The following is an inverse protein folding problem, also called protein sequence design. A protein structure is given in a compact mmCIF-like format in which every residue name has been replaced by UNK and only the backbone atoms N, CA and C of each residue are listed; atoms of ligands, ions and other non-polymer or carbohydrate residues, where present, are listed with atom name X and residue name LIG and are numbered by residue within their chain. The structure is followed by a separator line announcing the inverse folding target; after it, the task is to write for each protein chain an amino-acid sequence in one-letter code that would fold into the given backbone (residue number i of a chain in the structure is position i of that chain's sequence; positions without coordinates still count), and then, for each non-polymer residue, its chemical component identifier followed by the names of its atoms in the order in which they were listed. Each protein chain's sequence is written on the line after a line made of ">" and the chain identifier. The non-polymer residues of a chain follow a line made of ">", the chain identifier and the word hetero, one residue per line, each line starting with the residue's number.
data_IF_398491758982
#
_entry.id   IF_398491758982
#
_cell.length_a   1.000
_cell.length_b   1.000
_cell.length_c   1.000
_cell.angle_alpha   90.00
_cell.angle_beta   90.00
_cell.angle_gamma   90.00
#
_symmetry.space_group_name_H-M   'P 1'
#
loop_
_entity.id
_entity.type
_entity.pdbx_description
1 polymer ?
#
# COMPACT_ATOMS: atom_id res chain seq x y z
N UNK A 1 0.42 1.75 -10.88
CA UNK A 1 0.92 2.93 -11.62
C UNK A 1 1.56 3.34 -9.88
N UNK A 2 2.99 4.07 -10.11
CA UNK A 2 3.94 4.03 -9.22
C UNK A 2 3.74 5.63 -9.23
N UNK A 3 3.13 6.63 -8.92
CA UNK A 3 2.91 8.07 -9.53
C UNK A 3 4.27 8.92 -8.90
N UNK A 4 5.22 8.22 -7.23
CA UNK A 4 5.91 9.08 -7.29
C UNK A 4 7.49 8.15 -6.85
N UNK A 5 7.69 7.10 -7.77
CA UNK A 5 8.80 6.21 -7.75
C UNK A 5 9.80 7.74 -8.16
N UNK A 6 10.70 8.48 -7.88
CA UNK A 6 10.97 9.62 -7.78
C UNK A 6 11.49 10.00 -9.26
N UNK A 7 11.56 11.35 -9.56
CA UNK A 7 12.33 12.01 -10.64
C UNK A 7 13.64 11.86 -10.93
N UNK A 8 14.19 10.40 -10.65
CA UNK A 8 15.74 10.09 -11.07
C UNK A 8 15.93 10.71 -11.99
N UNK A 9 17.01 11.96 -12.83
CA UNK A 9 17.15 12.34 -13.45
C UNK A 9 16.62 12.77 -15.02
N UNK A 10 15.50 12.35 -14.86
CA UNK A 10 13.89 12.65 -16.16
C UNK A 10 13.04 11.97 -15.77
N UNK A 11 11.97 12.76 -16.09
CA UNK A 11 10.40 11.96 -16.34
C UNK A 11 10.23 10.46 -15.98
N UNK A 12 10.47 9.66 -15.24
CA UNK A 12 10.02 8.21 -15.30
C UNK A 12 9.02 8.17 -14.36
N UNK A 13 7.51 7.51 -14.93
CA UNK A 13 6.66 7.51 -14.53
C UNK A 13 6.60 5.87 -14.63
N UNK A 14 6.72 5.03 -13.52
CA UNK A 14 7.05 3.48 -13.28
C UNK A 14 5.27 2.41 -13.36
N UNK A 15 5.40 1.80 -14.23
CA UNK A 15 4.24 1.36 -14.44
C UNK A 15 4.73 -0.32 -14.64
N UNK A 16 3.46 -0.60 -13.52
CA UNK A 16 3.89 -2.12 -13.88
C UNK A 16 3.08 -2.85 -14.40
N UNK A 17 3.05 -3.77 -15.53
CA UNK A 17 2.16 -4.42 -16.67
C UNK A 17 2.51 -5.52 -16.31
N UNK A 18 1.41 -6.58 -15.79
CA UNK A 18 0.98 -8.10 -15.37
C UNK A 18 0.63 -8.50 -16.74
N UNK A 19 1.33 -9.34 -17.17
CA UNK A 19 1.05 -10.56 -18.49
C UNK A 19 -0.02 -11.76 -17.90
N UNK A 20 -0.86 -12.04 -17.98
CA UNK A 20 -2.14 -13.40 -17.89
C UNK A 20 -1.24 -14.49 -18.60
N UNK A 21 -1.46 -15.06 -18.11
CA UNK A 21 -1.33 -16.92 -18.84
C UNK A 21 -3.45 -16.70 -19.05
N UNK A 22 -3.48 -17.61 -20.15
CA UNK A 22 -5.18 -17.98 -20.52
C UNK A 22 -6.02 -18.58 -19.08
N UNK A 23 -6.86 -18.31 -18.48
CA UNK A 23 -7.81 -18.91 -17.73
C UNK A 23 -7.20 -18.69 -16.24
N UNK A 24 -6.14 -17.75 -16.15
CA UNK A 24 -5.70 -17.43 -14.80
C UNK A 24 -6.53 -16.07 -14.12
N UNK A 25 -6.98 -15.48 -15.12
CA UNK A 25 -8.19 -14.09 -14.34
C UNK A 25 -9.34 -14.94 -13.90
N UNK A 26 -9.23 -15.96 -15.14
CA UNK A 26 -10.94 -16.50 -14.42
C UNK A 26 -11.12 -17.81 -13.04
N UNK A 27 -9.58 -17.73 -12.70
CA UNK A 27 -9.20 -18.45 -11.19
C UNK A 27 -9.27 -17.58 -10.06
N UNK A 28 -9.83 -16.36 -9.91
CA UNK A 28 -9.81 -15.23 -9.10
C UNK A 28 -10.37 -15.40 -8.19
N UNK A 29 -10.17 -15.04 -7.07
CA UNK A 29 -10.95 -15.66 -5.58
C UNK A 29 -11.75 -14.42 -5.58
N UNK A 30 -13.61 -13.89 -5.33
CA UNK A 30 -14.42 -13.93 -4.95
C UNK A 30 -13.91 -12.74 -3.78
N UNK A 31 -14.21 -11.41 -3.85
CA UNK A 31 -13.98 -9.88 -2.72
C UNK A 31 -15.29 -9.79 -2.50
N UNK A 32 -16.28 -10.36 -1.13
CA UNK A 32 -17.46 -9.77 -1.00
C UNK A 32 -17.44 -8.35 -0.50
N UNK A 33 -16.41 -7.49 -0.28
CA UNK A 33 -16.51 -6.48 0.67
C UNK A 33 -15.55 -5.86 0.70
N UNK A 34 -15.36 -4.10 0.22
CA UNK A 34 -14.30 -3.00 -0.27
C UNK A 34 -14.52 -2.27 0.54
N UNK A 35 -13.51 -1.15 0.82
CA UNK A 35 -13.68 -0.35 1.33
C UNK A 35 -14.23 0.85 0.11
N UNK A 36 -14.81 1.52 0.71
CA UNK A 36 -15.25 2.51 -1.07
C UNK A 36 -14.82 3.48 -1.47
N UNK A 37 -13.50 4.10 -0.56
CA UNK A 37 -12.09 4.81 -1.47
C UNK A 37 -11.66 3.86 -2.65
N UNK A 38 -11.53 2.96 -2.52
CA UNK A 38 -11.37 1.37 -3.97
C UNK A 38 -12.31 1.96 -4.77
N UNK A 39 -13.54 2.20 -4.39
CA UNK A 39 -14.52 1.80 -5.68
C UNK A 39 -14.31 2.33 -6.92
N UNK A 40 -13.79 3.42 -7.32
CA UNK A 40 -13.33 3.83 -8.88
C UNK A 40 -12.31 2.88 -9.17
N UNK A 41 -11.29 2.67 -8.47
CA UNK A 41 -10.17 1.66 -8.15
C UNK A 41 -10.47 0.15 -9.32
N UNK A 42 -11.83 -0.75 -8.61
CA UNK A 42 -12.42 -1.75 -8.68
C UNK A 42 -13.23 -1.73 -9.79
N UNK A 43 -13.85 -0.45 -9.96
CA UNK A 43 -14.74 -0.29 -11.56
C UNK A 43 -13.94 -0.14 -12.76
N UNK A 44 -12.76 0.55 -12.95
CA UNK A 44 -11.69 0.82 -13.65
C UNK A 44 -11.33 -0.78 -14.08
N UNK A 45 -11.38 -1.97 -13.16
CA UNK A 45 -10.65 -3.12 -13.47
C UNK A 45 -12.03 -4.29 -13.74
N UNK A 46 -13.10 -4.11 -12.90
CA UNK A 46 -14.19 -4.63 -14.05
C UNK A 46 -14.57 -4.45 -14.99
N UNK A 47 -14.36 -3.10 -15.72
CA UNK A 47 -14.49 -2.71 -17.06
C UNK A 47 -13.51 -3.26 -18.10
N UNK A 48 -12.19 -3.16 -17.24
CA UNK A 48 -10.85 -4.07 -18.42
C UNK A 48 -10.57 -5.28 -18.53
N UNK A 49 -11.18 -6.35 -17.65
CA UNK A 49 -10.91 -7.42 -17.22
C UNK A 49 -11.84 -8.30 -16.65
N UNK A 50 -13.14 -7.63 -15.91
CA UNK A 50 -13.95 -8.01 -15.10
C UNK A 50 -13.90 -8.51 -13.81
N UNK A 51 -14.89 -8.24 -12.68
CA UNK A 51 -14.53 -8.56 -11.66
C UNK A 51 -15.17 -10.40 -11.76
N UNK A 52 -14.55 -11.45 -10.93
CA UNK A 52 -15.08 -12.29 -10.48
C UNK A 52 -16.45 -12.60 -9.37
N UNK A 53 -16.91 -11.33 -8.82
CA UNK A 53 -18.00 -10.85 -8.20
C UNK A 53 -17.87 -9.35 -8.23
N UNK A 54 -18.32 -9.08 -8.18
CA UNK A 54 -18.42 -7.18 -8.39
C UNK A 54 -18.67 -7.28 -6.35
N UNK A 55 -18.27 -6.47 -5.86
CA UNK A 55 -17.96 -6.37 -3.99
C UNK A 55 -19.30 -5.19 -3.66
N UNK A 56 -19.86 -5.57 -2.36
CA UNK A 56 -19.85 -4.30 -1.63
C UNK A 56 -18.89 -3.47 -1.38
N UNK A 57 -19.73 -2.04 -1.56
CA UNK A 57 -18.47 -1.41 -0.66
C UNK A 57 -18.92 -0.01 0.14
N UNK A 58 -18.69 -0.35 1.44
CA UNK A 58 -18.71 -0.46 2.82
C UNK A 58 -17.82 1.02 3.02
N UNK A 59 -18.34 2.20 3.95
CA UNK A 59 -17.62 2.66 4.80
C UNK A 59 -16.08 2.36 5.31
N UNK A 60 -15.50 2.96 5.24
CA UNK A 60 -13.72 2.83 5.86
C UNK A 60 -14.52 2.52 7.72
N UNK A 61 -13.58 1.71 7.98
CA UNK A 61 -13.74 1.80 9.45
C UNK A 61 -12.94 2.95 9.76
N UNK A 62 -12.82 3.25 10.57
CA UNK A 62 -11.68 4.27 11.83
C UNK A 62 -11.29 3.38 12.43
N UNK A 63 -9.71 3.78 12.82
CA UNK A 63 -8.77 3.23 13.55
C UNK A 63 -8.25 4.39 14.79
N UNK A 64 -9.20 3.88 15.94
CA UNK A 64 -8.62 5.17 17.11
C UNK A 64 -6.89 5.25 16.41
N UNK A 65 -6.04 6.18 17.31
CA UNK A 65 -4.51 6.31 17.65
C UNK A 65 -4.01 6.47 18.87
N UNK A 66 -3.09 5.16 19.24
CA UNK A 66 -3.03 4.98 20.35
C UNK A 66 -1.75 5.53 21.04
N UNK A 67 -1.75 5.93 21.94
CA UNK A 67 -0.44 6.55 22.93
C UNK A 67 0.29 5.80 22.83
N UNK A 68 1.79 5.89 21.63
CA UNK A 68 3.10 4.88 21.61
C UNK A 68 3.64 5.10 22.46
N UNK A 69 4.77 3.92 22.56
CA UNK A 69 5.75 4.32 23.55
C UNK A 69 7.06 4.91 22.40
N UNK A 70 8.47 4.82 22.52
CA UNK A 70 9.30 5.31 21.62
C UNK A 70 9.54 3.89 20.60
N UNK A 71 9.71 4.59 19.35
CA UNK A 71 10.50 3.64 18.43
C UNK A 71 11.65 3.43 18.28
N UNK A 72 12.47 2.19 18.14
CA UNK A 72 13.60 1.28 17.53
C UNK A 72 13.72 1.61 16.26
N UNK A 73 14.67 1.89 15.63
CA UNK A 73 15.07 1.18 13.72
C UNK A 73 16.32 0.20 14.20
N UNK A 74 16.29 -0.91 13.88
CA UNK A 74 17.68 -1.46 13.58
C UNK A 74 17.90 -1.69 12.08
N UNK A 75 19.26 -0.65 11.55
CA UNK A 75 19.24 -0.77 9.96
C UNK A 75 20.64 -2.09 9.75
N UNK A 76 20.10 -3.16 10.30
CA UNK A 76 21.16 -4.22 10.02
C UNK A 76 20.52 -5.52 9.20
N UNK A 77 21.06 -5.32 7.41
CA UNK A 77 19.95 -5.93 6.63
C UNK A 77 19.97 -7.49 6.62
N UNK A 78 21.39 -7.91 7.47
CA UNK A 78 21.23 -9.34 7.25
C UNK A 78 20.39 -10.12 8.19
N UNK A 79 20.63 -9.11 9.39
CA UNK A 79 19.85 -9.63 10.85
C UNK A 79 18.53 -9.59 10.41
N UNK A 80 17.84 -8.42 9.97
CA UNK A 80 16.38 -8.40 9.31
C UNK A 80 15.93 -8.92 8.82
N UNK A 81 16.56 -9.53 7.59
CA UNK A 81 16.20 -10.84 6.79
C UNK A 81 15.89 -11.87 7.15
N UNK A 82 17.22 -12.45 7.81
CA UNK A 82 17.20 -13.56 9.19
C UNK A 82 15.98 -13.33 10.21
N UNK A 83 15.62 -12.13 10.76
CA UNK A 83 14.82 -12.18 11.59
C UNK A 83 13.01 -12.03 11.30
N UNK A 84 13.05 -11.78 9.84
CA UNK A 84 11.80 -11.92 9.16
C UNK A 84 11.44 -13.22 8.35
N UNK A 85 12.06 -14.01 8.11
CA UNK A 85 11.89 -15.12 7.45
C UNK A 85 12.02 -15.80 8.89
N UNK A 86 12.12 -15.93 10.45
CA UNK A 86 11.71 -16.19 11.78
C UNK A 86 10.72 -15.92 12.31
N UNK A 87 10.26 -14.59 12.50
CA UNK A 87 8.92 -14.29 12.78
C UNK A 87 7.71 -14.41 11.44
N UNK A 88 8.17 -13.94 10.82
CA UNK A 88 6.44 -13.98 9.79
C UNK A 88 6.60 -15.43 9.06
N UNK A 89 5.89 -16.45 9.55
CA UNK A 89 5.85 -17.55 9.47
C UNK A 89 4.68 -17.70 8.71
N UNK A 90 3.57 -17.18 8.55
CA UNK A 90 2.43 -16.83 7.21
C UNK A 90 2.87 -16.46 5.98
N UNK A 91 2.93 -17.41 4.97
CA UNK A 91 3.48 -17.85 3.56
C UNK A 91 2.54 -16.45 2.83
N UNK A 92 1.29 -16.04 3.42
CA UNK A 92 0.27 -14.95 3.22
C UNK A 92 1.76 -13.39 3.22
N UNK A 93 1.14 -13.60 4.48
CA UNK A 93 2.27 -12.41 5.11
C UNK A 93 3.64 -12.31 5.00
N UNK A 94 4.53 -13.21 4.36
CA UNK A 94 5.65 -13.50 3.83
C UNK A 94 5.48 -12.54 2.13
N UNK A 95 4.55 -12.25 1.61
CA UNK A 95 4.79 -11.98 0.70
C UNK A 95 4.72 -10.24 -0.36
N UNK A 96 5.68 -10.31 -0.78
CA UNK A 96 6.48 -9.12 -1.20
C UNK A 96 6.97 -9.47 -2.17
N UNK A 97 6.68 -9.03 -4.03
CA UNK A 97 7.34 -9.68 -4.97
C UNK A 97 8.92 -8.94 -5.16
N UNK A 98 8.77 -7.83 -4.65
CA UNK A 98 10.02 -6.98 -5.73
C UNK A 98 11.18 -6.70 -4.36
N UNK A 99 10.95 -7.12 -2.84
CA UNK A 99 12.15 -5.84 -2.06
C UNK A 99 12.19 -7.58 -1.21
N UNK A 100 13.22 -7.47 -0.70
CA UNK A 100 13.62 -8.00 0.73
C UNK A 100 13.73 -6.95 1.40
N UNK A 101 13.22 -7.22 2.82
CA UNK A 101 13.21 -6.35 4.47
C UNK A 101 15.24 -5.78 4.66
N UNK A 102 15.08 -4.48 4.62
CA UNK A 102 16.83 -3.90 5.40
C UNK A 102 16.69 -2.82 6.56
N UNK A 103 15.51 -2.93 6.99
CA UNK A 103 15.44 -2.41 8.15
C UNK A 103 14.18 -3.00 9.13
N UNK A 104 14.00 -2.59 10.01
CA UNK A 104 13.13 -3.19 11.22
C UNK A 104 12.72 -2.00 12.28
N UNK A 105 11.20 -2.11 12.33
CA UNK A 105 11.05 -0.92 13.16
C UNK A 105 10.27 -1.44 14.43
N UNK A 106 10.71 -0.87 15.79
CA UNK A 106 10.38 -1.76 16.80
C UNK A 106 9.51 -0.91 18.09
N UNK A 107 8.48 -1.08 17.96
CA UNK A 107 8.18 -0.61 19.63
C UNK A 107 8.54 -0.35 20.52
N UNK A 108 9.50 0.02 21.46
CA UNK A 108 10.07 -0.30 22.44
C UNK A 108 9.51 -0.67 23.87
N UNK A 109 8.05 -0.69 23.42
CA UNK A 109 7.29 -1.44 24.77
C UNK A 109 7.00 -2.84 24.40
N UNK A 110 7.37 -2.99 23.12
CA UNK A 110 6.87 -4.55 22.49
C UNK A 110 5.43 -4.91 22.07
N UNK A 111 4.72 -3.60 21.42
CA UNK A 111 3.58 -3.92 21.15
C UNK A 111 3.65 -4.00 19.68
N UNK A 112 4.35 -3.71 18.59
CA UNK A 112 4.68 -3.88 17.74
C UNK A 112 6.46 -4.09 16.86
N UNK A 113 6.44 -4.96 15.75
CA UNK A 113 7.61 -4.71 14.97
C UNK A 113 6.88 -4.86 13.51
N UNK A 114 8.02 -3.59 12.62
CA UNK A 114 7.63 -3.50 11.19
C UNK A 114 9.14 -3.66 10.42
N UNK A 115 8.99 -4.81 9.67
CA UNK A 115 9.69 -5.03 8.39
C UNK A 115 9.45 -4.51 7.34
N UNK A 116 10.68 -3.58 7.16
CA UNK A 116 10.53 -2.35 5.73
C UNK A 116 11.69 -2.61 4.80
N UNK A 117 11.15 -2.45 3.68
CA UNK A 117 12.66 -1.90 2.51
C UNK A 117 12.52 -0.36 2.36
N UNK A 118 13.62 0.47 2.47
CA UNK A 118 13.99 1.59 2.48
C UNK A 118 15.06 1.77 1.96
N UNK A 119 14.81 2.59 0.57
CA UNK A 119 16.21 3.05 -0.12
C UNK A 119 16.03 4.39 -0.02
N UNK A 120 17.55 5.00 0.20
CA UNK A 120 17.79 6.22 1.10
C UNK A 120 17.79 7.03 0.03
N UNK A 121 18.42 6.29 -1.47
CA UNK A 121 18.71 7.34 -2.72
C UNK A 121 17.53 8.08 -3.18
N UNK A 122 16.45 7.13 -3.18
CA UNK A 122 15.25 7.29 -3.94
C UNK A 122 14.36 8.14 -2.48
N UNK A 123 14.65 7.94 -1.79
CA UNK A 123 13.52 7.91 -0.67
C UNK A 123 12.16 7.08 -0.47
N UNK A 124 12.63 5.94 -1.64
CA UNK A 124 10.79 4.72 -1.46
C UNK A 124 11.45 4.05 -0.03
N UNK A 125 9.94 3.65 0.35
CA UNK A 125 10.29 2.68 1.55
C UNK A 125 8.84 1.76 1.43
N UNK A 126 9.06 0.86 1.75
CA UNK A 126 7.85 -0.26 0.95
C UNK A 126 7.54 -1.04 2.96
N UNK A 127 6.48 -1.28 3.20
CA UNK A 127 6.26 -1.77 4.58
C UNK A 127 5.74 -3.29 3.87
N UNK A 128 6.87 -4.63 4.48
CA UNK A 128 6.53 -5.53 4.03
C UNK A 128 5.84 -7.12 5.16
N UNK A 129 6.13 -6.24 6.04
CA UNK A 129 5.01 -7.39 6.89
C UNK A 129 5.12 -6.97 8.58
N UNK A 130 4.32 -7.16 9.72
CA UNK A 130 4.93 -6.51 10.82
C UNK A 130 4.03 -8.31 11.40
N UNK A 131 4.64 -7.77 12.85
CA UNK A 131 4.57 -9.02 13.83
C UNK A 131 3.65 -8.21 15.40
N UNK A 132 2.60 -8.60 16.06
CA UNK A 132 2.02 -9.42 15.40
C UNK A 132 0.95 -9.95 14.36
N UNK A 133 1.08 -8.05 13.75
CA UNK A 133 0.31 -8.10 12.69
C UNK A 133 -0.05 -6.82 11.89
N UNK A 134 -0.48 -6.53 10.79
CA UNK A 134 -0.84 -5.03 10.64
C UNK A 134 -1.62 -4.60 11.27
N UNK A 135 -2.94 -5.38 11.73
CA UNK A 135 -3.98 -4.50 12.79
C UNK A 135 -3.27 -4.42 13.95
N UNK A 136 -2.20 -4.70 14.96
CA UNK A 136 -1.49 -4.26 15.70
C UNK A 136 -0.59 -2.55 15.08
N UNK A 137 -0.15 -2.43 13.97
CA UNK A 137 0.42 -1.83 14.21
C UNK A 137 -0.68 0.06 13.44
N UNK A 138 -1.72 -0.46 12.99
CA UNK A 138 -2.39 0.46 12.90
C UNK A 138 -2.66 1.63 13.36
N UNK A 139 -3.10 1.74 14.91
CA UNK A 139 -3.00 2.63 15.71
C UNK A 139 -1.86 3.64 15.96
N UNK A 140 -0.73 3.22 15.50
CA UNK A 140 0.46 3.87 15.45
C UNK A 140 1.01 4.35 14.32
N UNK A 141 0.13 4.09 13.24
CA UNK A 141 0.81 4.31 12.10
C UNK A 141 1.41 6.09 11.67
N UNK A 142 0.41 6.97 11.51
CA UNK A 142 1.10 8.40 11.30
C UNK A 142 2.72 8.22 12.16
N UNK A 143 2.76 7.60 13.55
CA UNK A 143 4.22 7.85 13.95
C UNK A 143 5.38 7.23 13.37
N UNK A 144 4.88 6.00 12.79
CA UNK A 144 5.26 5.31 12.17
C UNK A 144 6.13 6.13 11.26
N UNK A 145 5.18 6.82 10.35
CA UNK A 145 5.50 7.25 9.37
C UNK A 145 5.95 8.61 9.74
N UNK A 146 6.14 9.47 10.66
CA UNK A 146 7.15 10.08 10.94
C UNK A 146 8.45 9.81 11.07
N UNK A 147 8.74 8.39 11.78
CA UNK A 147 10.46 8.09 12.09
C UNK A 147 10.34 7.70 10.79
N UNK A 148 9.47 7.37 10.02
CA UNK A 148 10.31 6.64 8.35
C UNK A 148 10.76 7.83 7.86
N UNK A 149 10.13 9.04 7.66
CA UNK A 149 10.22 10.37 7.24
C UNK A 149 11.80 11.33 7.82
N UNK A 150 11.85 11.04 8.85
CA UNK A 150 13.05 11.57 9.84
C UNK A 150 14.40 10.30 9.40
N UNK A 151 13.70 9.59 8.54
CA UNK A 151 15.07 8.24 8.22
C UNK A 151 15.26 8.33 6.95
N UNK A 152 14.71 9.21 6.28
CA UNK A 152 14.60 9.42 4.59
C UNK A 152 13.88 8.90 3.71
N UNK A 153 12.57 8.35 4.21
CA UNK A 153 11.25 7.75 3.35
C UNK A 153 10.58 9.20 3.01
N UNK A 154 10.37 9.14 1.56
CA UNK A 154 9.46 10.54 1.10
C UNK A 154 7.97 9.69 0.74
N UNK A 155 8.38 8.39 0.17
CA UNK A 155 7.27 7.52 -0.34
C UNK A 155 7.55 6.23 0.56
N UNK A 156 5.83 5.88 0.89
CA UNK A 156 5.81 5.21 1.76
C UNK A 156 4.45 4.08 1.07
N UNK A 157 4.88 2.21 0.97
CA UNK A 157 4.02 1.63 0.04
C UNK A 157 3.64 0.38 0.73
N UNK A 158 2.57 -0.21 0.78
CA UNK A 158 2.44 -1.39 1.18
C UNK A 158 1.29 -2.18 0.30
N UNK A 159 1.70 -3.53 -0.17
CA UNK A 159 1.16 -4.42 -0.68
C UNK A 159 0.02 -5.21 0.31
N UNK A 160 -1.44 -5.16 -0.09
CA UNK A 160 -2.50 -6.08 0.64
C UNK A 160 -3.43 -6.77 0.13
N UNK A 161 -4.04 -7.83 0.08
CA UNK A 161 -5.02 -8.49 -0.38
C UNK A 161 -6.23 -7.70 -0.43
N UNK A 162 -6.88 -7.75 -1.62
CA UNK A 162 -8.19 -6.91 -2.09
C UNK A 162 -9.62 -7.40 -0.73
N UNK A 163 -9.41 -8.81 -0.41
CA UNK A 163 -9.99 -9.31 0.68
C UNK A 163 -9.96 -8.52 2.01
N UNK A 164 -9.01 -7.99 2.39
CA UNK A 164 -8.63 -7.37 3.76
C UNK A 164 -9.05 -6.06 4.08
N UNK A 165 -10.35 -6.19 4.39
CA UNK A 165 -11.14 -4.66 4.43
C UNK A 165 -11.04 -4.15 5.66
N UNK A 166 -10.46 -4.33 7.01
CA UNK A 166 -10.26 -4.17 7.62
C UNK A 166 -8.51 -2.85 7.60
N UNK A 167 -7.72 -3.94 7.14
CA UNK A 167 -6.22 -4.23 6.85
C UNK A 167 -6.30 -2.40 5.66
N UNK A 168 -7.07 -2.35 4.92
CA UNK A 168 -7.53 -1.39 3.89
C UNK A 168 -8.22 -0.25 4.19
N UNK A 169 -9.05 -0.69 5.10
CA UNK A 169 -9.45 0.80 5.88
C UNK A 169 -8.69 1.26 6.91
N UNK A 170 -7.89 0.78 7.33
CA UNK A 170 -6.54 1.62 8.58
C UNK A 170 -5.91 1.84 7.73
N UNK A 171 -5.32 1.68 6.56
CA UNK A 171 -4.55 2.48 5.62
C UNK A 171 -4.97 3.55 5.26
N UNK A 172 -6.04 3.75 4.38
CA UNK A 172 -6.66 4.88 4.32
C UNK A 172 -7.88 6.07 5.45
N UNK A 173 -7.62 5.61 6.37
CA UNK A 173 -7.96 6.22 7.60
C UNK A 173 -6.52 7.23 7.76
N UNK A 174 -5.13 6.56 7.63
CA UNK A 174 -3.56 6.86 7.91
C UNK A 174 -3.42 7.07 6.67
N UNK A 175 -4.61 7.79 5.76
CA UNK A 175 -3.71 8.69 4.93
C UNK A 175 -3.37 8.21 3.70
N UNK A 176 -2.99 6.94 3.60
CA UNK A 176 -2.76 5.85 2.13
C UNK A 176 -4.12 6.03 1.15
N UNK A 177 -2.91 6.09 -0.17
CA UNK A 177 -4.57 5.98 -1.08
C UNK A 177 -4.09 4.86 -1.86
N UNK A 178 -5.25 4.27 -2.37
CA UNK A 178 -4.79 3.10 -3.55
C UNK A 178 -4.17 3.27 -4.72
N UNK A 179 -3.02 3.15 -4.93
CA UNK A 179 -2.51 3.08 -6.13
C UNK A 179 -2.54 2.55 -7.24
N UNK A 180 -2.93 1.18 -7.38
CA UNK A 180 -2.87 0.21 -8.26
C UNK A 180 -3.78 -1.08 -7.21
N UNK A 181 -4.24 -1.66 -8.38
CA UNK A 181 -4.80 -2.84 -8.10
C UNK A 181 -3.96 -3.74 -8.94
N UNK A 182 -3.63 -5.11 -8.22
CA UNK A 182 -2.95 -6.15 -9.35
C UNK A 182 -3.79 -7.24 -9.01
N UNK A 183 -4.85 -8.01 -10.08
CA UNK A 183 -5.29 -8.82 -10.53
C UNK A 183 -4.53 -10.63 -10.35
N UNK A 184 -4.84 -11.51 -9.69
CA UNK A 184 -3.90 -12.47 -9.61
C UNK A 184 -2.96 -12.48 -8.72
N UNK A 185 -2.38 -11.77 -7.96
CA UNK A 185 -1.49 -11.42 -7.92
C UNK A 185 -0.44 -12.70 -7.38
N UNK A 186 -1.19 -13.49 -6.56
CA UNK A 186 -0.84 -14.34 -5.57
C UNK A 186 -1.36 -15.95 -5.81
N UNK A 187 -0.81 -16.90 -6.17
CA UNK A 187 -1.43 -17.93 -5.60
C UNK A 187 -2.29 -18.50 -4.51
N UNK A 188 -3.44 -19.09 -4.41
CA UNK A 188 -3.46 -19.34 -2.57
C UNK A 188 -4.57 -20.04 -2.55
N UNK A 189 -4.79 -21.09 -1.79
CA UNK A 189 -6.19 -22.10 -1.67
C UNK A 189 -6.71 -22.54 -3.33
N UNK A 190 -5.93 -22.65 -4.15
CA UNK A 190 -6.51 -22.86 -5.53
C UNK A 190 -6.80 -22.37 -6.08
N UNK A 191 -6.89 -20.78 -6.05
CA UNK A 191 -7.47 -19.55 -6.55
C UNK A 191 -6.05 -18.64 -6.47
N UNK A 192 -6.52 -17.55 -7.50
CA UNK A 192 -5.96 -16.30 -7.42
C UNK A 192 -6.32 -15.39 -6.27
N UNK A 193 -5.30 -14.49 -5.58
CA UNK A 193 -5.77 -13.52 -4.74
C UNK A 193 -5.43 -11.85 -5.54
N UNK A 194 -5.94 -11.34 -5.62
CA UNK A 194 -6.18 -9.69 -6.13
C UNK A 194 -5.46 -9.10 -5.05
N UNK A 195 -4.32 -8.08 -5.19
CA UNK A 195 -3.95 -6.84 -4.31
C UNK A 195 -3.99 -5.56 -4.83
N UNK A 196 -4.06 -4.78 -3.54
CA UNK A 196 -3.74 -3.39 -3.92
C UNK A 196 -2.90 -2.79 -3.28
N UNK A 197 -2.05 -2.09 -4.44
CA UNK A 197 -1.13 -1.71 -3.66
C UNK A 197 -1.30 0.17 -3.18
N UNK A 198 -1.20 0.49 -2.07
CA UNK A 198 -1.60 1.18 -0.55
C UNK A 198 -0.25 2.28 -0.80
N UNK A 199 -0.71 3.38 -0.71
CA UNK A 199 0.73 4.15 -1.05
C UNK A 199 0.36 5.93 -0.18
N UNK A 200 1.39 5.67 0.27
CA UNK A 200 1.46 7.39 1.07
C UNK A 200 2.40 8.32 0.60
N UNK A 201 2.34 9.40 0.32
CA UNK A 201 3.47 9.88 -0.40
C UNK A 201 3.89 11.58 0.75
N UNK A 202 4.57 11.77 1.03
CA UNK A 202 5.07 12.98 2.04
C UNK A 202 5.64 14.07 1.98
N UNK A 203 5.25 14.45 0.18
CA UNK A 203 5.61 15.55 -0.44
C UNK A 203 4.74 15.79 -1.73
N UNK A 204 4.57 16.92 -1.61
CA UNK A 204 3.53 17.28 -2.56
C UNK A 204 3.66 16.98 -3.93
N UNK A 205 2.55 16.32 -4.65
CA UNK A 205 2.80 15.79 -5.93
C UNK A 205 3.05 16.96 -7.18
N UNK A 206 3.33 17.14 -8.17
CA UNK A 206 3.48 17.63 -9.26
C UNK A 206 3.02 17.02 -10.57
N UNK A 207 1.77 16.72 -10.88
CA UNK A 207 1.23 16.76 -11.51
C UNK A 207 1.28 16.56 -13.02
N UNK A 208 2.48 18.21 -13.45
CA UNK A 208 2.68 18.96 -14.39
C UNK A 208 3.15 18.05 -15.51
N UNK A 209 2.92 17.98 -17.03
CA UNK A 209 3.77 17.47 -17.85
C UNK A 209 3.80 15.72 -17.76
N UNK A 210 2.90 14.99 -17.14
CA UNK A 210 2.72 13.67 -17.14
C UNK A 210 2.33 13.78 -18.54
N UNK A 211 3.08 13.13 -19.39
CA UNK A 211 2.27 12.34 -20.79
C UNK A 211 1.98 10.89 -20.49
N UNK A 212 0.83 10.76 -20.45
CA UNK A 212 0.20 9.33 -19.73
C UNK A 212 -0.28 8.79 -21.03
N UNK A 213 -0.18 7.32 -21.32
CA UNK A 213 -1.13 6.72 -22.24
C UNK A 213 -2.74 6.62 -22.12
N UNK A 214 -3.24 6.29 -23.20
CA UNK A 214 -4.78 6.25 -22.66
C UNK A 214 -5.56 5.48 -22.13
N UNK A 215 -4.72 4.49 -22.02
CA UNK A 215 -5.08 3.24 -21.55
C UNK A 215 -4.70 2.95 -19.81
N UNK A 216 -3.93 4.13 -19.27
CA UNK A 216 -3.54 4.41 -17.72
C UNK A 216 -4.07 5.42 -17.37
N UNK A 217 -4.51 5.91 -18.29
CA UNK A 217 -5.29 7.60 -17.63
C UNK A 217 -6.25 7.28 -16.78
N UNK A 218 -7.42 6.50 -16.52
CA UNK A 218 -8.78 6.15 -16.08
C UNK A 218 -7.80 6.22 -14.49
N UNK A 219 -6.64 5.04 -14.12
CA UNK A 219 -5.71 4.91 -13.09
C UNK A 219 -5.63 6.01 -12.16
N UNK A 220 -4.60 7.33 -13.22
CA UNK A 220 -4.16 8.20 -13.26
C UNK A 220 -4.74 9.11 -12.78
N UNK A 221 -6.61 9.04 -13.00
CA UNK A 221 -7.06 10.05 -12.49
C UNK A 221 -7.56 9.78 -11.28
N UNK A 222 -8.14 8.57 -11.21
CA UNK A 222 -8.66 8.44 -9.95
C UNK A 222 -7.67 8.48 -8.72
N UNK A 223 -6.52 8.71 -9.10
CA UNK A 223 -5.55 8.49 -7.99
C UNK A 223 -5.29 10.00 -7.40
N UNK A 224 -5.11 10.75 -8.38
CA UNK A 224 -5.11 12.48 -8.57
C UNK A 224 -6.27 12.71 -7.67
N UNK A 225 -7.73 12.02 -7.97
CA UNK A 225 -9.15 12.67 -7.42
C UNK A 225 -8.48 12.70 -6.39
N UNK A 226 -8.45 11.07 -5.75
CA UNK A 226 -8.09 11.12 -4.30
C UNK A 226 -7.22 11.54 -3.50
N UNK A 227 -6.31 12.01 -4.08
CA UNK A 227 -5.39 13.18 -3.77
C UNK A 227 -5.65 14.63 -3.45
N UNK A 228 -6.58 14.88 -4.01
CA UNK A 228 -7.22 16.27 -3.69
C UNK A 228 -7.98 15.98 -3.08
N UNK A 229 -9.15 15.36 -2.41
CA UNK A 229 -10.25 14.79 -1.97
C UNK A 229 -9.36 15.06 -0.12
N UNK A 230 -8.16 14.37 -0.24
CA UNK A 230 -7.63 14.35 1.11
C UNK A 230 -6.67 15.66 1.31
N UNK A 231 -5.96 16.15 0.54
CA UNK A 231 -5.00 16.95 0.51
C UNK A 231 -5.35 18.53 0.40
N UNK A 232 -6.42 18.64 -0.60
CA UNK A 232 -6.69 19.92 -1.11
C UNK A 232 -8.57 20.36 -0.41
N UNK A 233 -8.98 19.27 -0.49
CA UNK A 233 -10.79 19.50 0.42
C UNK A 233 -10.90 20.02 1.58
N UNK A 234 -10.28 20.99 1.79
CA UNK A 234 -10.02 21.85 3.61
C UNK A 234 -11.64 22.34 3.45
N UNK A 235 -12.65 21.10 3.54
CA UNK A 235 -13.67 21.67 3.66
C UNK A 235 -14.28 21.70 5.42
N UNK A 236 -13.43 22.40 6.18
CA UNK A 236 -13.57 22.82 7.61
C UNK A 236 -13.27 23.90 8.09
N UNK A 237 -11.95 24.86 7.23
CA UNK A 237 -10.74 25.84 7.88
C UNK A 237 -11.36 27.33 8.12
N UNK A 238 -12.60 27.74 7.53
CA UNK A 238 -13.55 28.69 7.63
C UNK A 238 -14.94 28.68 8.16
N UNK A 239 -14.78 28.71 9.30
CA UNK A 239 -16.40 28.73 10.23
C UNK A 239 -15.95 29.36 11.32
#
# INVERSE_FOLDING_TARGET
>A
MFPNLHKTQRAETMLLVARYREGVLAQRHPVERVPRALRRLVDIIDKTIGMPAYPSFEVESCVDAAPGAGVEIVDAPLFVLRHFEREIVDPVRRFYPFHDPNILIADTGGAYEVYAHLNRVDGYCTLLGATPGPMSVAPHLDRLIDRLTRIGAHYVETLVPLHCFDELSALLACGFLPAALYPAMRAGGGLFHDYVVMARTLQPLDFRGLAIDAAFQPFVEQYIDLWKQRFLDTEGVFR
#
